data_IF_388630647518
#
_entry.id   IF_388630647518
#
_cell.length_a   1.000
_cell.length_b   1.000
_cell.length_c   1.000
_cell.angle_alpha   90.00
_cell.angle_beta   90.00
_cell.angle_gamma   90.00
#
_symmetry.space_group_name_H-M   'P 1'
#
loop_
_entity.id
_entity.type
_entity.pdbx_description
1 polymer ?
#
# COMPACT_ATOMS: atom_id res chain seq x y z
N UNK A 1 -24.74 -12.77 -7.43
CA UNK A 1 -25.08 -12.77 -6.26
C UNK A 1 -24.41 -11.77 -5.25
N UNK A 2 -22.96 -11.83 -5.90
CA UNK A 2 -21.87 -10.20 -5.13
C UNK A 2 -22.78 -8.81 -4.97
N UNK A 3 -22.71 -9.23 -5.90
CA UNK A 3 -23.25 -7.17 -6.51
C UNK A 3 -24.96 -6.79 -5.83
N UNK A 4 -25.52 -8.09 -5.62
CA UNK A 4 -27.02 -7.28 -4.91
C UNK A 4 -26.26 -7.05 -3.14
N UNK A 5 -25.59 -8.02 -3.04
CA UNK A 5 -25.25 -8.12 -1.50
C UNK A 5 -24.16 -6.88 -0.96
N UNK A 6 -23.29 -6.27 -2.07
CA UNK A 6 -22.89 -5.12 -2.06
C UNK A 6 -23.44 -4.18 -2.03
N UNK A 7 -24.41 -3.54 -2.88
CA UNK A 7 -25.34 -2.76 -2.65
C UNK A 7 -26.00 -2.97 -1.51
N UNK A 8 -26.98 -3.56 -0.95
CA UNK A 8 -27.56 -4.19 0.46
C UNK A 8 -26.51 -3.56 1.32
N UNK A 9 -25.04 -3.85 1.31
CA UNK A 9 -24.63 -3.25 2.15
C UNK A 9 -23.91 -2.16 2.18
N UNK A 10 -23.75 -1.74 1.54
CA UNK A 10 -23.46 -0.14 0.91
C UNK A 10 -24.63 0.76 1.39
N UNK A 11 -25.81 0.80 1.24
CA UNK A 11 -26.67 1.11 1.35
C UNK A 11 -27.37 1.23 2.95
N UNK A 12 -26.82 -0.08 3.99
CA UNK A 12 -26.65 0.34 4.96
C UNK A 12 -25.41 0.54 5.90
N UNK A 13 -24.56 0.43 4.85
CA UNK A 13 -22.88 1.60 5.60
C UNK A 13 -23.54 3.29 5.49
N UNK A 14 -24.02 3.55 4.65
CA UNK A 14 -24.07 4.52 3.94
C UNK A 14 -25.56 5.12 3.93
N UNK A 15 -26.13 5.47 4.95
CA UNK A 15 -28.11 5.77 4.85
C UNK A 15 -28.22 7.04 4.01
N UNK A 16 -27.58 7.86 3.94
CA UNK A 16 -27.67 9.33 3.18
C UNK A 16 -26.52 9.36 1.59
N UNK A 17 -27.38 9.50 0.82
CA UNK A 17 -26.44 9.78 -0.86
C UNK A 17 -25.30 10.70 -0.01
N UNK A 18 -25.02 11.74 0.89
CA UNK A 18 -23.96 12.72 1.02
C UNK A 18 -22.62 11.45 1.32
N UNK A 19 -22.94 10.53 2.70
CA UNK A 19 -22.49 10.16 2.93
C UNK A 19 -21.58 9.00 2.32
N UNK A 20 -22.35 8.22 1.10
CA UNK A 20 -22.01 7.85 -0.05
C UNK A 20 -20.86 8.92 -1.06
N UNK A 21 -21.24 9.75 -1.22
CA UNK A 21 -20.38 10.71 -1.85
C UNK A 21 -19.32 10.92 -1.09
N UNK A 22 -19.42 10.56 0.33
CA UNK A 22 -17.97 11.43 0.87
C UNK A 22 -17.26 10.32 0.90
N UNK A 23 -17.70 8.76 0.89
CA UNK A 23 -16.79 7.84 0.53
C UNK A 23 -16.12 7.57 -0.51
N UNK A 24 -16.90 8.31 -1.68
CA UNK A 24 -16.57 7.97 -3.04
C UNK A 24 -15.30 8.70 -3.30
N UNK A 25 -15.46 10.14 -2.26
CA UNK A 25 -14.42 11.27 -2.47
C UNK A 25 -12.86 11.00 -2.18
N UNK A 26 -12.97 9.68 -1.44
CA UNK A 26 -11.53 9.03 -0.75
C UNK A 26 -11.07 7.94 -2.21
N UNK A 27 -12.06 7.66 -3.41
CA UNK A 27 -11.44 7.09 -4.30
C UNK A 27 -11.05 7.90 -6.17
N UNK A 28 -10.89 8.76 -5.45
CA UNK A 28 -11.13 10.25 -6.50
C UNK A 28 -12.10 10.14 -8.01
N UNK A 29 -13.08 9.68 -7.60
CA UNK A 29 -14.58 9.58 -8.07
C UNK A 29 -15.61 11.28 -7.60
N UNK A 30 -15.47 11.49 -9.02
CA UNK A 30 -16.13 12.81 -9.16
C UNK A 30 -17.78 12.40 -8.62
N UNK A 31 -18.36 13.56 -7.73
CA UNK A 31 -19.91 13.54 -7.57
C UNK A 31 -20.72 13.33 -8.71
N UNK A 32 -20.09 14.11 -9.86
CA UNK A 32 -20.92 14.05 -10.88
C UNK A 32 -21.25 12.30 -11.47
N UNK A 33 -20.67 11.59 -11.00
CA UNK A 33 -20.23 10.49 -11.52
C UNK A 33 -21.00 9.20 -10.65
N UNK A 34 -21.63 9.85 -9.65
CA UNK A 34 -22.85 8.70 -8.99
C UNK A 34 -23.92 9.48 -9.76
N UNK A 35 -24.49 7.54 -9.65
CA UNK A 35 -25.99 7.56 -10.67
C UNK A 35 -27.06 8.00 -9.69
N UNK A 36 -27.88 8.72 -10.90
CA UNK A 36 -29.31 8.66 -10.04
C UNK A 36 -30.48 7.75 -10.05
N UNK A 37 -30.87 7.84 -9.28
CA UNK A 37 -31.86 6.93 -8.77
C UNK A 37 -32.90 7.57 -8.15
N UNK A 38 -34.49 6.52 -8.05
CA UNK A 38 -35.20 7.26 -7.16
C UNK A 38 -34.92 6.88 -5.86
N UNK A 39 -34.78 6.11 -5.28
CA UNK A 39 -34.23 6.05 -3.70
C UNK A 39 -32.71 5.55 -3.66
N UNK A 40 -32.37 5.65 -2.54
CA UNK A 40 -30.97 5.22 -2.07
C UNK A 40 -30.45 3.98 -2.66
N UNK A 41 -31.10 3.17 -2.09
CA UNK A 41 -30.48 1.86 -2.55
C UNK A 41 -30.77 1.09 -3.82
N UNK A 42 -31.49 2.12 -4.70
CA UNK A 42 -31.00 1.90 -6.23
C UNK A 42 -29.87 2.89 -6.29
N UNK A 43 -29.36 3.54 -5.96
CA UNK A 43 -28.33 4.49 -5.92
C UNK A 43 -27.17 3.65 -5.90
N UNK A 44 -27.04 3.15 -4.79
CA UNK A 44 -26.11 2.17 -4.06
C UNK A 44 -26.28 0.87 -5.14
N UNK A 45 -27.21 0.46 -5.53
CA UNK A 45 -26.87 -0.60 -6.89
C UNK A 45 -26.51 -0.05 -8.23
N UNK A 46 -26.93 0.97 -8.41
CA UNK A 46 -26.55 1.55 -9.56
C UNK A 46 -24.89 1.70 -9.56
N UNK A 47 -24.30 1.98 -8.70
CA UNK A 47 -23.16 2.47 -8.29
C UNK A 47 -22.13 1.44 -8.44
N UNK A 48 -22.54 -0.10 -7.56
CA UNK A 48 -22.15 -1.03 -7.83
C UNK A 48 -21.94 -2.01 -9.15
N UNK A 49 -23.23 -1.55 -10.21
CA UNK A 49 -23.01 -1.64 -11.44
C UNK A 49 -22.19 -1.22 -12.18
N UNK A 50 -21.91 0.30 -12.23
CA UNK A 50 -21.12 0.99 -12.83
C UNK A 50 -19.45 0.82 -12.24
N UNK A 51 -19.13 0.74 -10.94
CA UNK A 51 -17.99 0.44 -10.24
C UNK A 51 -17.57 -1.24 -11.07
N UNK A 52 -18.44 -2.35 -11.36
CA UNK A 52 -18.16 -3.37 -11.50
C UNK A 52 -17.67 -3.50 -13.00
N UNK A 53 -18.54 -2.68 -14.23
CA UNK A 53 -18.46 -2.06 -15.13
C UNK A 53 -17.11 -1.79 -15.82
N UNK A 54 -15.93 -1.10 -14.69
CA UNK A 54 -15.08 -0.43 -14.70
C UNK A 54 -13.91 -1.14 -13.92
N UNK A 55 -14.41 -2.84 -13.68
CA UNK A 55 -13.50 -3.81 -13.51
C UNK A 55 -12.77 -2.83 -11.64
N UNK A 56 -13.86 -1.87 -10.89
CA UNK A 56 -13.28 -0.94 -10.13
C UNK A 56 -14.28 -1.61 -8.45
N UNK A 57 -14.34 -2.71 -8.91
CA UNK A 57 -15.43 -3.45 -7.61
C UNK A 57 -14.19 -3.54 -6.68
N UNK A 58 -13.40 -4.01 -6.34
CA UNK A 58 -12.17 -4.38 -5.85
C UNK A 58 -11.79 -3.05 -4.85
N UNK A 59 -11.84 -1.78 -5.69
CA UNK A 59 -11.50 -0.57 -4.70
C UNK A 59 -12.61 0.06 -4.33
N UNK A 60 -14.19 -0.23 -4.59
CA UNK A 60 -14.95 0.27 -3.98
C UNK A 60 -15.34 -0.31 -2.61
N UNK A 61 -15.27 -1.64 -2.74
CA UNK A 61 -15.15 -2.37 -1.35
C UNK A 61 -14.34 -2.18 -0.26
N UNK A 62 -12.74 -1.81 -0.26
CA UNK A 62 -12.07 -1.39 0.55
C UNK A 62 -12.33 0.04 0.83
N UNK A 63 -12.58 1.21 -0.15
CA UNK A 63 -12.70 2.21 0.73
C UNK A 63 -14.03 2.45 1.63
N UNK A 64 -15.16 1.55 1.02
CA UNK A 64 -16.36 1.17 1.55
C UNK A 64 -16.40 0.82 2.95
N UNK A 65 -15.18 -0.29 3.70
CA UNK A 65 -14.42 -0.73 5.09
C UNK A 65 -13.78 0.42 5.07
N UNK A 66 -12.66 1.43 4.50
CA UNK A 66 -11.71 1.68 5.30
C UNK A 66 -12.93 3.13 5.73
N UNK A 67 -14.00 3.55 5.14
CA UNK A 67 -14.83 4.32 5.34
C UNK A 67 -15.78 4.52 6.69
N UNK A 68 -16.21 2.69 6.41
CA UNK A 68 -16.91 2.84 7.76
C UNK A 68 -16.26 1.00 8.19
N UNK A 69 -15.24 0.94 8.91
CA UNK A 69 -14.67 -0.12 9.33
C UNK A 69 -15.24 -1.16 10.84
N UNK A 70 -16.84 -0.14 11.37
CA UNK A 70 -17.25 -0.99 12.38
C UNK A 70 -18.63 -1.53 11.56
N UNK A 71 -18.78 -1.87 10.16
CA UNK A 71 -20.00 -1.80 9.55
C UNK A 71 -19.95 -3.90 9.35
N UNK A 72 -20.78 -4.58 10.09
CA UNK A 72 -20.27 -5.92 10.11
C UNK A 72 -20.66 -6.79 8.71
N UNK A 73 -21.76 -6.08 7.99
CA UNK A 73 -21.62 -6.71 6.33
C UNK A 73 -20.96 -6.41 5.55
N UNK A 74 -20.41 -5.17 5.71
CA UNK A 74 -18.94 -4.95 5.03
C UNK A 74 -17.47 -5.68 4.93
N UNK A 75 -17.66 -5.94 6.42
CA UNK A 75 -16.48 -7.19 6.70
C UNK A 75 -16.60 -8.44 6.31
N UNK A 76 -18.09 -9.16 6.36
CA UNK A 76 -18.75 -10.34 5.91
C UNK A 76 -18.16 -10.77 4.13
N UNK A 77 -18.94 -9.39 3.39
CA UNK A 77 -18.16 -9.28 2.06
C UNK A 77 -16.74 -9.07 1.79
N UNK A 78 -16.35 -8.46 2.32
CA UNK A 78 -14.47 -8.44 2.47
C UNK A 78 -13.88 -9.69 2.72
N UNK A 79 -14.48 -10.96 3.54
CA UNK A 79 -14.19 -12.12 3.95
C UNK A 79 -14.37 -13.04 3.09
N UNK A 80 -15.85 -12.64 2.13
CA UNK A 80 -16.17 -13.36 1.02
C UNK A 80 -15.31 -13.36 0.07
N UNK A 81 -14.87 -12.38 -0.43
CA UNK A 81 -14.41 -11.69 -1.64
C UNK A 81 -12.83 -11.84 -1.44
N UNK A 82 -12.11 -12.35 -0.50
CA UNK A 82 -10.85 -12.50 -0.18
C UNK A 82 -10.27 -13.93 -0.13
N UNK A 83 -11.64 -14.39 0.37
CA UNK A 83 -11.71 -16.31 0.32
C UNK A 83 -12.08 -16.85 -1.19
N UNK A 84 -12.70 -16.21 -1.72
CA UNK A 84 -12.65 -16.84 -3.35
C UNK A 84 -11.21 -16.46 -4.11
N UNK A 85 -10.98 -17.75 -4.19
CA UNK A 85 -10.78 -18.06 -5.36
C UNK A 85 -10.74 -16.93 -6.57
N UNK A 86 -9.66 -16.10 -7.11
CA UNK A 86 -9.90 -15.12 -8.00
C UNK A 86 -9.95 -16.11 -9.30
N UNK A 87 -10.70 -15.94 -9.99
CA UNK A 87 -10.51 -16.87 -11.42
C UNK A 87 -9.83 -16.09 -12.47
N UNK A 88 -8.53 -15.92 -12.29
CA UNK A 88 -8.05 -15.47 -13.30
C UNK A 88 -8.96 -15.52 -14.63
N UNK A 89 -9.89 -14.54 -15.05
CA UNK A 89 -10.67 -14.32 -16.67
C UNK A 89 -9.04 -14.22 -17.67
N UNK A 90 -8.21 -14.91 -17.91
CA UNK A 90 -7.24 -15.07 -18.96
C UNK A 90 -7.21 -16.05 -19.66
N UNK A 91 -7.72 -16.53 -20.18
CA UNK A 91 -7.07 -17.48 -21.08
C UNK A 91 -5.79 -17.75 -21.31
N UNK A 92 -5.24 -18.37 -21.05
CA UNK A 92 -3.69 -18.88 -21.33
C UNK A 92 -3.66 -20.27 -22.04
N UNK A 93 -3.96 -20.33 -23.24
CA UNK A 93 -3.97 -21.81 -24.24
C UNK A 93 -2.79 -22.46 -23.44
N UNK A 94 -2.51 -23.56 -22.70
CA UNK A 94 -1.81 -24.65 -23.05
C UNK A 94 -0.77 -25.23 -23.97
N UNK A 95 0.23 -24.45 -23.67
CA UNK A 95 1.48 -24.59 -24.30
C UNK A 95 3.10 -24.37 -23.58
N UNK A 96 3.63 -25.51 -23.46
CA UNK A 96 5.02 -25.56 -22.72
C UNK A 96 5.83 -24.08 -22.69
N UNK A 97 5.62 -23.49 -21.75
CA UNK A 97 7.05 -22.27 -21.63
C UNK A 97 7.28 -22.62 -19.89
N UNK A 98 8.75 -22.82 -20.23
CA UNK A 98 9.44 -22.69 -19.02
C UNK A 98 9.34 -21.51 -18.34
N UNK A 99 8.95 -21.45 -17.25
CA UNK A 99 8.83 -19.96 -15.70
C UNK A 99 9.88 -19.49 -15.56
N UNK A 100 10.42 -18.69 -16.09
CA UNK A 100 11.32 -17.73 -15.78
C UNK A 100 10.84 -16.91 -14.68
N UNK A 101 11.74 -16.54 -13.73
CA UNK A 101 11.45 -16.02 -12.50
C UNK A 101 10.81 -14.62 -13.21
N UNK A 102 9.34 -14.90 -12.56
CA UNK A 102 8.49 -13.43 -12.91
C UNK A 102 8.91 -12.60 -11.54
N UNK A 103 9.48 -11.15 -12.32
CA UNK A 103 9.50 -10.26 -11.54
C UNK A 103 8.68 -9.73 -11.05
N UNK A 104 8.67 -9.21 -9.02
CA UNK A 104 7.88 -8.83 -8.54
C UNK A 104 6.93 -7.79 -9.48
N UNK A 105 5.89 -7.46 -9.24
CA UNK A 105 4.86 -6.74 -10.08
C UNK A 105 5.54 -5.13 -9.34
N UNK A 106 5.86 -4.24 -10.35
CA UNK A 106 6.47 -3.18 -9.89
C UNK A 106 5.47 -2.09 -9.82
N UNK A 107 4.51 -2.71 -9.74
CA UNK A 107 2.72 -1.61 -9.81
C UNK A 107 2.62 -1.40 -8.10
N UNK A 108 2.74 -0.19 -7.65
CA UNK A 108 2.41 0.37 -6.65
C UNK A 108 3.30 0.80 -5.88
N UNK A 109 4.12 1.45 -5.97
CA UNK A 109 5.00 2.75 -5.56
C UNK A 109 3.65 3.91 -6.16
N UNK A 110 2.89 4.17 -5.03
CA UNK A 110 2.44 5.47 -5.89
C UNK A 110 2.86 6.34 -6.20
N UNK A 111 2.17 6.36 -7.30
CA UNK A 111 3.35 7.34 -8.75
C UNK A 111 2.42 9.10 -8.27
N UNK A 112 2.04 9.48 -7.00
CA UNK A 112 1.87 10.62 -6.51
C UNK A 112 2.53 11.22 -5.83
N UNK A 113 3.40 9.75 -5.19
CA UNK A 113 4.47 9.93 -4.06
C UNK A 113 5.46 10.80 -5.04
N UNK A 114 6.27 9.81 -6.12
CA UNK A 114 7.40 10.07 -7.19
C UNK A 114 6.84 11.46 -7.68
N UNK A 115 5.69 11.80 -8.29
CA UNK A 115 5.39 13.21 -8.67
C UNK A 115 5.30 14.12 -7.91
N UNK A 116 5.31 14.06 -6.70
CA UNK A 116 5.36 14.67 -6.03
C UNK A 116 7.19 15.08 -5.11
N UNK A 117 7.69 14.41 -5.56
CA UNK A 117 9.23 14.13 -5.06
C UNK A 117 9.91 14.75 -6.76
N UNK A 118 9.31 14.45 -7.87
CA UNK A 118 9.73 15.62 -9.37
C UNK A 118 9.42 16.99 -9.31
N UNK A 119 7.77 17.22 -8.78
CA UNK A 119 7.45 18.44 -8.23
C UNK A 119 8.45 19.33 -6.92
N UNK A 120 8.78 19.04 -6.46
CA UNK A 120 9.58 19.15 -5.22
C UNK A 120 10.71 19.70 -5.64
N UNK A 121 11.30 19.03 -6.17
CA UNK A 121 12.74 19.24 -7.25
C UNK A 121 12.87 20.48 -8.19
N UNK A 122 11.72 19.68 -9.13
CA UNK A 122 10.96 21.60 -9.91
C UNK A 122 11.26 22.72 -9.36
N UNK A 123 10.55 22.80 -8.43
CA UNK A 123 10.50 23.78 -7.31
C UNK A 123 11.53 24.74 -6.65
N UNK A 124 12.41 23.57 -6.64
CA UNK A 124 13.64 23.66 -5.74
C UNK A 124 14.13 24.32 -6.80
N UNK A 125 14.39 24.05 -7.93
CA UNK A 125 15.29 24.56 -9.14
C UNK A 125 14.56 25.59 -9.33
N UNK A 126 13.67 26.14 -9.38
CA UNK A 126 12.78 27.57 -9.40
C UNK A 126 13.34 28.76 -8.73
N UNK A 127 13.07 27.74 -7.12
CA UNK A 127 13.34 28.88 -6.00
C UNK A 127 15.02 29.57 -6.14
N UNK A 128 16.33 28.30 -7.05
CA UNK A 128 17.29 28.76 -6.74
C UNK A 128 17.91 29.75 -7.74
N UNK A 129 16.93 29.51 -8.83
CA UNK A 129 16.66 30.36 -10.06
C UNK A 129 16.59 31.75 -9.65
N UNK A 130 15.38 32.22 -8.68
CA UNK A 130 14.84 33.15 -8.47
C UNK A 130 15.60 33.77 -7.55
N UNK A 131 16.02 32.85 -6.17
CA UNK A 131 17.22 33.44 -5.50
C UNK A 131 18.81 34.49 -6.38
N UNK A 132 19.13 32.99 -7.54
CA UNK A 132 20.08 34.07 -7.88
C UNK A 132 20.05 35.32 -9.08
N UNK A 133 18.72 35.26 -9.58
CA UNK A 133 18.20 36.58 -10.29
C UNK A 133 17.84 37.74 -9.10
N UNK A 134 17.35 37.10 -7.95
CA UNK A 134 17.71 38.58 -6.61
C UNK A 134 18.67 39.03 -5.78
N UNK A 135 19.99 37.89 -6.25
CA UNK A 135 21.24 38.06 -5.85
C UNK A 135 21.69 38.99 -6.81
N UNK A 136 21.58 39.09 -7.79
CA UNK A 136 21.95 40.10 -9.07
C UNK A 136 21.09 41.18 -9.45
N UNK A 137 19.60 40.88 -8.72
CA UNK A 137 18.95 42.29 -8.92
C UNK A 137 19.96 43.38 -7.23
N UNK A 138 20.46 42.87 -6.27
CA UNK A 138 20.78 43.29 -5.32
C UNK A 138 21.91 44.43 -5.15
N UNK A 139 22.62 44.89 -6.10
CA UNK A 139 23.09 46.39 -5.83
C UNK A 139 22.68 47.42 -5.82
N UNK A 140 21.21 47.47 -5.53
CA UNK A 140 20.53 49.13 -5.16
C UNK A 140 20.46 49.49 -4.05
N UNK A 141 20.38 48.73 -3.08
CA UNK A 141 20.49 48.75 -1.68
C UNK A 141 21.04 48.53 -0.52
N UNK A 142 21.70 49.18 0.76
CA UNK A 142 22.51 48.69 1.12
C UNK A 142 22.21 48.01 2.94
N UNK A 143 21.22 48.60 3.23
CA UNK A 143 20.38 48.33 4.18
C UNK A 143 19.05 47.56 4.60
N UNK A 144 18.04 47.70 3.59
CA UNK A 144 17.55 46.93 3.55
C UNK A 144 17.96 45.09 3.08
N UNK A 145 19.18 45.32 1.97
CA UNK A 145 19.18 43.70 2.02
C UNK A 145 20.06 43.28 2.83
N UNK A 146 20.74 43.71 3.90
CA UNK A 146 21.49 42.22 5.15
C UNK A 146 20.25 41.87 5.65
N UNK A 147 19.01 42.53 6.19
CA UNK A 147 18.42 42.16 7.19
C UNK A 147 17.55 40.88 6.23
N UNK A 148 17.06 41.05 5.02
CA UNK A 148 16.91 40.55 4.20
C UNK A 148 17.61 39.21 3.74
N UNK A 149 19.00 39.19 3.76
CA UNK A 149 19.91 38.14 3.43
C UNK A 149 19.52 37.13 5.11
N UNK A 150 19.99 37.42 5.49
CA UNK A 150 20.05 37.00 6.90
C UNK A 150 18.65 36.50 7.36
N UNK A 151 17.65 36.75 6.55
CA UNK A 151 16.32 35.82 6.21
C UNK A 151 16.28 34.67 5.93
N UNK A 152 17.22 34.99 4.36
CA UNK A 152 16.87 33.80 3.56
C UNK A 152 17.98 32.70 3.66
N UNK A 153 18.75 33.45 4.28
CA UNK A 153 20.27 32.38 5.39
C UNK A 153 19.10 31.26 5.69
N UNK A 154 18.49 32.14 6.80
CA UNK A 154 17.74 31.34 7.77
C UNK A 154 16.69 30.24 7.67
N UNK A 155 16.27 30.90 6.10
CA UNK A 155 15.52 30.09 5.73
C UNK A 155 15.94 28.89 4.50
N UNK A 156 16.93 29.34 4.11
CA UNK A 156 17.72 27.61 3.22
C UNK A 156 18.10 27.14 4.13
N UNK A 157 18.74 27.27 6.09
CA UNK A 157 18.91 26.12 6.58
C UNK A 157 17.85 25.45 7.56
N UNK A 158 16.74 26.33 7.45
CA UNK A 158 15.71 25.44 7.87
C UNK A 158 14.99 24.49 6.84
N UNK A 159 15.00 25.14 5.09
CA UNK A 159 14.71 24.09 4.27
C UNK A 159 15.96 22.87 3.54
N UNK A 160 17.44 23.47 4.51
CA UNK A 160 18.16 22.20 4.53
C UNK A 160 18.32 21.03 5.68
N UNK A 161 17.70 21.58 6.71
CA UNK A 161 17.05 20.54 7.90
C UNK A 161 16.25 19.79 7.40
N UNK A 162 15.03 20.54 6.66
CA UNK A 162 13.97 19.29 6.53
C UNK A 162 14.32 18.42 5.40
N UNK A 163 15.49 18.77 4.16
CA UNK A 163 15.98 17.75 3.43
C UNK A 163 16.74 16.81 4.00
N UNK A 164 17.37 17.01 5.06
CA UNK A 164 18.08 16.25 5.73
C UNK A 164 17.15 14.77 6.38
N UNK A 165 16.55 15.22 7.07
CA UNK A 165 15.27 14.37 7.94
C UNK A 165 14.50 13.98 6.59
N UNK A 166 13.97 14.16 5.61
CA UNK A 166 13.10 13.22 4.28
C UNK A 166 14.57 12.54 4.11
N UNK A 167 15.75 12.74 3.66
CA UNK A 167 16.54 11.90 3.45
C UNK A 167 16.96 10.84 4.51
N UNK A 168 17.05 10.76 5.81
CA UNK A 168 17.29 10.04 6.49
C UNK A 168 16.19 8.82 6.42
N UNK A 169 14.49 9.69 6.37
CA UNK A 169 13.91 8.82 6.38
C UNK A 169 13.36 8.01 4.75
N UNK A 170 14.30 7.96 4.00
CA UNK A 170 14.28 7.30 2.49
C UNK A 170 15.23 6.54 2.68
N UNK A 171 16.69 6.88 3.39
CA UNK A 171 17.25 5.78 3.75
C UNK A 171 17.05 4.56 4.64
N UNK A 172 16.31 5.08 5.69
CA UNK A 172 15.47 4.07 6.21
C UNK A 172 14.48 3.14 5.55
N UNK A 173 13.88 3.56 4.87
CA UNK A 173 12.86 2.81 4.08
C UNK A 173 13.75 1.93 2.86
N UNK A 174 14.62 2.50 2.02
CA UNK A 174 15.46 1.74 1.15
C UNK A 174 16.29 0.38 1.92
N UNK A 175 17.05 0.31 3.64
CA UNK A 175 16.95 -0.44 4.15
C UNK A 175 16.14 -1.46 4.67
N UNK A 176 14.92 -1.02 4.79
CA UNK A 176 13.88 -2.27 5.15
C UNK A 176 13.62 -3.03 3.86
N UNK A 177 13.49 -1.86 2.49
CA UNK A 177 13.19 -2.60 1.58
C UNK A 177 14.14 -3.57 1.40
N UNK A 178 15.17 -3.22 1.54
CA UNK A 178 16.36 -4.54 1.38
C UNK A 178 16.29 -5.94 1.52
N UNK A 179 15.99 -5.69 3.71
CA UNK A 179 15.72 -6.77 4.26
C UNK A 179 14.34 -7.76 3.93
N UNK A 180 13.55 -6.88 3.31
CA UNK A 180 12.18 -8.10 2.54
C UNK A 180 12.69 -8.52 1.41
N UNK A 181 13.68 -7.94 0.58
CA UNK A 181 14.37 -8.42 -0.47
C UNK A 181 14.72 -9.81 -0.24
N UNK A 182 16.01 -9.98 1.07
CA UNK A 182 16.47 -10.80 1.69
C UNK A 182 16.09 -11.93 2.01
N UNK A 183 14.66 -11.70 2.57
CA UNK A 183 13.49 -12.49 3.35
C UNK A 183 12.64 -13.66 2.06
N UNK A 184 12.53 -12.92 1.07
CA UNK A 184 12.07 -13.20 -0.16
C UNK A 184 12.72 -14.21 -0.57
N UNK A 185 14.23 -14.07 -0.83
CA UNK A 185 15.33 -14.81 -1.38
C UNK A 185 15.04 -16.09 -0.24
N UNK A 186 14.64 -16.06 0.82
CA UNK A 186 15.09 -17.27 1.53
C UNK A 186 13.85 -17.93 1.47
N UNK A 187 12.42 -17.74 1.01
CA UNK A 187 11.20 -18.00 0.86
C UNK A 187 11.54 -18.74 -0.56
N UNK A 188 12.09 -18.05 -1.03
CA UNK A 188 12.49 -18.95 -2.64
C UNK A 188 13.60 -19.65 -3.06
N UNK A 189 14.10 -19.63 -1.90
CA UNK A 189 14.89 -21.07 -1.70
C UNK A 189 14.52 -21.94 -1.04
N UNK A 190 13.83 -21.98 -0.07
CA UNK A 190 12.40 -23.10 0.80
C UNK A 190 12.00 -23.44 -0.46
N UNK A 191 10.89 -22.88 -0.92
CA UNK A 191 10.42 -23.27 -2.08
C UNK A 191 10.76 -24.67 -3.26
N UNK A 192 11.87 -23.98 -3.64
CA UNK A 192 12.68 -24.78 -4.32
C UNK A 192 13.07 -25.97 -3.86
N UNK A 193 13.35 -25.97 -2.60
CA UNK A 193 14.02 -27.22 -1.51
C UNK A 193 12.60 -28.32 -1.82
N UNK A 194 11.48 -27.27 -1.29
CA UNK A 194 10.29 -28.20 -1.00
C UNK A 194 9.83 -28.86 -2.60
N UNK A 195 9.77 -28.24 -3.68
CA UNK A 195 9.25 -29.02 -4.69
C UNK A 195 10.41 -29.98 -5.24
N UNK A 196 11.67 -29.66 -5.09
CA UNK A 196 12.87 -30.76 -5.01
C UNK A 196 12.62 -32.26 -4.47
N UNK A 197 12.11 -31.99 -2.77
CA UNK A 197 11.45 -33.09 -2.44
C UNK A 197 10.45 -33.69 -2.40
N UNK A 198 9.49 -32.88 -2.92
CA UNK A 198 8.39 -33.80 -3.82
C UNK A 198 8.55 -34.46 -4.69
N UNK A 199 9.51 -33.92 -5.46
CA UNK A 199 9.75 -34.87 -6.65
C UNK A 199 10.68 -36.26 -6.62
N UNK A 200 11.09 -36.18 -5.49
CA UNK A 200 11.90 -36.71 -5.10
C UNK A 200 10.57 -38.13 -4.14
N UNK A 201 10.34 -39.61 -5.06
CA UNK A 201 9.75 -40.66 -4.38
C UNK A 201 10.32 -41.19 -3.26
N UNK A 202 9.83 -40.05 -1.86
CA UNK A 202 10.18 -40.03 -0.32
C UNK A 202 8.92 -41.10 0.16
N UNK A 203 9.17 -42.10 0.59
CA UNK A 203 7.94 -42.51 1.27
C UNK A 203 7.32 -41.64 2.53
N UNK A 204 5.58 -41.99 2.61
CA UNK A 204 4.92 -40.47 2.91
C UNK A 204 5.76 -40.49 4.51
N UNK A 205 6.12 -41.45 5.37
CA UNK A 205 6.78 -41.07 6.57
C UNK A 205 7.99 -39.63 6.52
N UNK A 206 8.81 -40.07 5.78
CA UNK A 206 9.88 -38.94 5.95
C UNK A 206 9.09 -37.76 5.49
N UNK A 207 8.53 -37.40 4.71
CA UNK A 207 7.92 -35.89 4.43
C UNK A 207 6.85 -35.79 5.74
N UNK A 208 6.21 -36.21 6.49
CA UNK A 208 5.61 -35.90 7.83
C UNK A 208 5.97 -35.70 8.62
N UNK A 209 7.16 -36.08 8.91
CA UNK A 209 8.52 -35.92 9.68
C UNK A 209 8.92 -35.04 9.25
N UNK A 210 9.59 -34.22 7.99
CA UNK A 210 10.29 -32.97 8.00
C UNK A 210 9.13 -31.99 8.50
N UNK A 211 8.02 -32.20 7.66
CA UNK A 211 6.96 -31.07 8.34
C UNK A 211 6.51 -31.14 9.63
N UNK A 212 6.61 -31.99 10.32
CA UNK A 212 6.88 -31.84 11.96
C UNK A 212 8.09 -30.56 12.46
N UNK A 213 8.79 -31.60 12.00
CA UNK A 213 10.54 -30.25 12.03
C UNK A 213 10.21 -29.00 11.98
N UNK A 214 10.04 -29.41 10.55
CA UNK A 214 9.71 -27.27 10.27
C UNK A 214 8.96 -26.32 11.23
N UNK A 215 7.47 -27.21 11.48
CA UNK A 215 6.47 -26.90 12.28
C UNK A 215 6.94 -26.08 13.90
N UNK A 216 7.76 -27.20 14.45
CA UNK A 216 8.62 -26.74 15.32
C UNK A 216 9.65 -25.82 15.70
N UNK A 217 10.36 -25.93 14.82
CA UNK A 217 11.16 -24.57 13.91
C UNK A 217 10.50 -23.01 13.98
N UNK A 218 9.76 -23.03 13.41
CA UNK A 218 8.77 -21.90 13.31
C UNK A 218 7.80 -21.27 14.26
N UNK A 219 7.30 -22.53 15.32
CA UNK A 219 7.04 -22.19 16.40
C UNK A 219 8.52 -21.67 17.57
N UNK A 220 9.27 -22.13 17.67
CA UNK A 220 9.88 -21.37 18.17
C UNK A 220 10.88 -20.31 17.66
N UNK A 221 11.29 -20.09 16.05
CA UNK A 221 11.30 -18.76 15.85
C UNK A 221 10.25 -17.79 16.00
N UNK A 222 9.59 -18.19 15.97
CA UNK A 222 7.88 -16.95 16.54
C UNK A 222 8.02 -16.57 18.33
N UNK A 223 8.65 -17.66 19.44
CA UNK A 223 8.54 -17.83 20.77
C UNK A 223 9.70 -16.56 20.87
N UNK A 224 10.82 -16.75 20.27
CA UNK A 224 12.09 -15.95 19.83
C UNK A 224 11.35 -14.38 19.80
N UNK A 225 11.11 -14.32 18.77
CA UNK A 225 10.85 -12.95 18.21
C UNK A 225 9.40 -12.43 19.46
N UNK A 226 8.99 -13.20 19.46
CA UNK A 226 7.84 -12.53 20.60
C UNK A 226 8.50 -12.19 21.92
N UNK A 227 9.40 -12.69 22.45
CA UNK A 227 10.51 -12.25 23.60
C UNK A 227 11.40 -10.81 23.06
N UNK A 228 11.69 -10.95 22.22
CA UNK A 228 12.52 -9.64 21.57
C UNK A 228 11.49 -8.19 22.04
N UNK A 229 10.22 -8.31 21.01
CA UNK A 229 9.44 -6.97 20.68
C UNK A 229 8.72 -6.85 22.35
N UNK A 230 8.54 -7.79 23.01
CA UNK A 230 8.07 -7.32 24.53
C UNK A 230 8.83 -7.79 25.63
N UNK A 231 10.17 -8.12 25.92
CA UNK A 231 10.80 -8.14 26.93
C UNK A 231 10.65 -9.73 27.75
N UNK A 232 11.50 -10.31 28.17
CA UNK A 232 11.18 -11.41 29.21
C UNK A 232 10.33 -10.72 30.07
N UNK A 233 9.01 -11.75 29.97
CA UNK A 233 8.06 -11.15 31.30
C UNK A 233 8.49 -11.86 32.90
N UNK A 234 8.64 -10.58 33.59
CA UNK A 234 9.28 -10.27 34.40
C UNK A 234 9.17 -11.70 35.64
N UNK A 235 8.27 -12.43 35.27
CA UNK A 235 7.81 -13.93 35.77
C UNK A 235 8.39 -14.87 35.80
N UNK A 236 9.43 -14.58 34.88
CA UNK A 236 10.24 -15.61 34.47
C UNK A 236 11.82 -15.18 34.75
N UNK A 237 12.11 -14.38 35.14
CA UNK A 237 13.20 -13.83 36.57
C UNK A 237 12.72 -14.44 37.78
N UNK A 238 13.32 -15.09 38.40
CA UNK A 238 13.62 -15.89 39.42
C UNK A 238 14.11 -14.73 40.60
#
# INVERSE_FOLDING_TARGET
>A
MLRKALAEALAHAFPSRVELAQMLLGMDVDQSEIPHGANHQEVAFNLVMKMDSQGRIGELVKSAVLANPGNPKMNALLEEITQLPIPIQGQIVRGEHRFGVQELPQEGWDMDVLRRLDELSSQMAEIKTTLALQAQSREWDTRSGNERNQLLIKEIEALREGQRATRLEVAAVKEWQKAIQQEIAVINEWRRANTAVREMRYPQSYVRFAIAVVGILILAAAIIIYFQIWGVPAWLGG
#
